data_IF_954271071260
#
_entry.id   IF_954271071260
#
_cell.length_a   1.000
_cell.length_b   1.000
_cell.length_c   1.000
_cell.angle_alpha   90.00
_cell.angle_beta   90.00
_cell.angle_gamma   90.00
#
_symmetry.space_group_name_H-M   'P 1'
#
loop_
_entity.id
_entity.type
_entity.pdbx_description
1 polymer ?
#
# COMPACT_ATOMS: atom_id res chain seq x y z
N UNK A 1 -24.56 -16.55 -34.07
CA UNK A 1 -24.33 -16.47 -32.94
C UNK A 1 -22.82 -15.86 -32.41
N UNK A 2 -23.16 -14.33 -32.07
CA UNK A 2 -22.56 -13.25 -31.75
C UNK A 2 -22.58 -13.20 -30.29
N UNK A 3 -21.27 -13.74 -29.31
CA UNK A 3 -21.37 -13.46 -28.22
C UNK A 3 -20.11 -12.42 -28.17
N UNK A 4 -20.00 -11.37 -27.96
CA UNK A 4 -19.41 -10.38 -27.70
C UNK A 4 -19.14 -9.99 -26.20
N UNK A 5 -17.70 -10.04 -25.79
CA UNK A 5 -17.38 -9.27 -24.72
C UNK A 5 -17.94 -8.84 -23.59
N UNK A 6 -18.08 -9.01 -22.47
CA UNK A 6 -18.54 -8.60 -20.84
C UNK A 6 -16.87 -8.44 -20.47
N UNK A 7 -16.60 -6.90 -20.07
CA UNK A 7 -15.49 -6.15 -19.75
C UNK A 7 -15.10 -6.65 -18.15
N UNK A 8 -13.97 -6.59 -17.47
CA UNK A 8 -13.88 -6.87 -16.50
C UNK A 8 -14.06 -5.31 -15.81
N UNK A 9 -15.00 -5.40 -15.00
CA UNK A 9 -14.97 -4.44 -14.26
C UNK A 9 -14.02 -3.83 -13.12
N UNK A 10 -13.08 -2.87 -13.60
CA UNK A 10 -12.15 -2.66 -12.69
C UNK A 10 -12.57 -1.30 -12.05
N UNK A 11 -13.37 -1.39 -10.57
CA UNK A 11 -13.53 -0.36 -9.80
C UNK A 11 -12.00 0.55 -9.46
N UNK A 12 -12.27 1.51 -10.30
CA UNK A 12 -11.27 2.66 -9.75
C UNK A 12 -11.41 3.29 -8.53
N UNK A 13 -11.21 3.30 -7.75
CA UNK A 13 -11.56 4.12 -6.54
C UNK A 13 -11.03 5.31 -6.54
N UNK A 14 -11.72 6.07 -7.66
CA UNK A 14 -10.63 7.66 -7.49
C UNK A 14 -11.23 8.66 -6.04
N UNK A 15 -10.35 8.45 -4.88
CA UNK A 15 -10.23 8.80 -3.67
C UNK A 15 -10.49 10.90 -4.41
N UNK A 16 -11.38 11.20 -4.14
CA UNK A 16 -11.30 12.84 -4.61
C UNK A 16 -11.12 13.37 -3.52
N UNK A 17 -9.65 14.55 -3.81
CA UNK A 17 -9.37 15.82 -3.32
C UNK A 17 -7.99 16.26 -4.36
N UNK A 18 -8.48 16.47 -5.60
CA UNK A 18 -7.03 17.41 -5.75
C UNK A 18 -7.72 18.83 -6.21
N UNK A 19 -6.86 19.80 -5.35
CA UNK A 19 -6.74 21.23 -5.35
C UNK A 19 -5.35 20.90 -6.84
N UNK A 20 -5.38 22.05 -7.71
CA UNK A 20 -4.70 21.80 -8.72
C UNK A 20 -3.24 21.01 -8.54
N UNK A 21 -3.36 19.99 -9.49
CA UNK A 21 -2.12 19.25 -9.49
C UNK A 21 -0.87 19.66 -9.62
N UNK A 22 -0.02 19.50 -8.20
CA UNK A 22 1.46 20.19 -8.50
C UNK A 22 2.11 19.52 -10.35
N UNK A 23 2.38 19.87 -11.09
CA UNK A 23 2.83 19.56 -12.36
C UNK A 23 4.36 18.88 -12.42
N UNK A 24 4.98 19.49 -10.89
CA UNK A 24 6.26 19.04 -10.61
C UNK A 24 6.52 17.88 -10.08
N UNK A 25 5.51 17.82 -9.08
CA UNK A 25 5.25 16.46 -8.27
C UNK A 25 4.63 15.36 -9.24
N UNK A 26 3.49 15.78 -10.27
CA UNK A 26 3.16 14.47 -11.33
C UNK A 26 4.22 13.99 -11.83
N UNK A 27 5.64 15.06 -13.06
CA UNK A 27 6.93 14.42 -13.10
C UNK A 27 7.71 14.13 -12.04
N UNK A 28 7.85 14.06 -10.66
CA UNK A 28 8.57 13.08 -9.99
C UNK A 28 7.92 11.98 -9.82
N UNK A 29 6.73 11.72 -9.81
CA UNK A 29 5.92 10.26 -9.38
C UNK A 29 5.89 9.66 -11.12
N UNK A 30 5.76 10.07 -11.95
CA UNK A 30 5.96 9.40 -13.23
C UNK A 30 7.70 9.15 -13.16
N UNK A 31 8.70 9.96 -13.17
CA UNK A 31 9.78 9.29 -12.91
C UNK A 31 10.35 8.21 -11.98
N UNK A 32 9.72 8.63 -11.19
CA UNK A 32 9.66 7.49 -9.83
C UNK A 32 9.05 5.73 -10.42
N UNK A 33 8.19 6.19 -11.20
CA UNK A 33 7.01 4.89 -11.50
C UNK A 33 8.20 4.10 -12.45
N UNK A 34 9.02 5.19 -13.33
CA UNK A 34 9.79 4.71 -14.83
C UNK A 34 11.09 3.48 -13.39
N UNK A 35 11.88 4.45 -12.80
CA UNK A 35 12.21 3.83 -12.04
C UNK A 35 12.48 2.47 -11.43
N UNK A 36 11.34 2.58 -10.65
CA UNK A 36 10.86 1.02 -10.24
C UNK A 36 10.31 0.32 -11.53
N UNK A 37 9.72 0.61 -12.70
CA UNK A 37 9.79 -0.24 -13.89
C UNK A 37 10.79 -0.92 -14.41
N UNK A 38 11.89 -0.25 -14.53
CA UNK A 38 13.44 -0.85 -14.95
C UNK A 38 13.96 -1.63 -13.69
N UNK A 39 13.46 -1.41 -12.60
CA UNK A 39 13.60 -2.49 -10.92
C UNK A 39 13.24 -3.92 -10.93
N UNK A 40 11.62 -3.69 -11.79
CA UNK A 40 10.81 -4.91 -11.52
C UNK A 40 10.57 -5.68 -12.98
N UNK A 41 10.33 -6.80 -12.62
CA UNK A 41 9.54 -7.43 -14.04
C UNK A 41 8.73 -7.18 -13.99
N UNK A 42 8.19 -6.47 -15.33
CA UNK A 42 6.88 -5.99 -15.92
C UNK A 42 6.15 -7.27 -16.44
N UNK A 43 6.64 -8.26 -16.71
CA UNK A 43 6.18 -9.56 -17.49
C UNK A 43 5.34 -10.07 -16.14
N UNK A 44 5.78 -10.06 -15.24
CA UNK A 44 4.59 -10.13 -13.90
C UNK A 44 4.10 -9.23 -13.02
N UNK A 45 4.18 -7.78 -13.42
CA UNK A 45 3.86 -6.88 -12.67
C UNK A 45 3.17 -5.83 -13.56
N UNK A 46 2.06 -5.18 -13.07
CA UNK A 46 1.55 -4.19 -14.11
C UNK A 46 1.97 -3.09 -13.03
N UNK A 47 2.49 -1.78 -13.63
CA UNK A 47 2.58 -0.51 -12.99
C UNK A 47 2.15 1.04 -13.66
N UNK A 48 1.58 1.58 -13.17
CA UNK A 48 0.95 2.35 -13.42
C UNK A 48 0.97 4.11 -12.20
N UNK A 49 1.09 5.30 -12.89
CA UNK A 49 1.27 6.30 -11.72
C UNK A 49 -0.05 7.26 -12.65
N UNK A 50 -0.16 8.25 -11.39
CA UNK A 50 -1.22 9.40 -11.40
C UNK A 50 -0.71 10.03 -10.75
N UNK A 51 -1.28 11.61 -10.63
CA UNK A 51 -0.16 12.84 -10.57
C UNK A 51 0.29 12.71 -9.26
N UNK A 52 -0.40 11.97 -8.02
CA UNK A 52 0.53 11.87 -6.79
C UNK A 52 0.25 10.21 -6.37
N UNK A 53 0.01 9.32 -7.18
CA UNK A 53 0.42 8.26 -6.58
C UNK A 53 1.04 6.95 -7.89
N UNK A 54 1.18 6.01 -7.04
CA UNK A 54 1.86 4.84 -8.01
C UNK A 54 1.48 3.63 -7.60
N UNK A 55 1.14 2.96 -8.60
CA UNK A 55 -0.10 1.42 -8.49
C UNK A 55 0.86 0.56 -9.38
N UNK A 56 1.11 -0.45 -8.27
CA UNK A 56 1.96 -1.55 -8.82
C UNK A 56 0.94 -2.88 -8.29
N UNK A 57 0.25 -3.51 -9.67
CA UNK A 57 -0.20 -4.61 -9.23
C UNK A 57 0.36 -5.64 -9.60
N UNK A 58 0.14 -7.14 -9.06
CA UNK A 58 0.99 -8.42 -9.76
C UNK A 58 -0.68 -9.10 -10.86
N UNK A 59 -0.02 -9.52 -11.71
CA UNK A 59 -0.58 -10.46 -13.33
C UNK A 59 -0.82 -11.35 -12.47
N UNK A 60 0.33 -11.93 -11.34
CA UNK A 60 -0.35 -13.17 -10.94
C UNK A 60 -1.27 -13.63 -9.73
N UNK A 61 -1.88 -14.51 -9.46
CA UNK A 61 -3.16 -14.78 -7.88
C UNK A 61 -2.05 -15.57 -6.77
N UNK A 62 -1.92 -15.21 -5.59
CA UNK A 62 -1.97 -15.76 -4.54
C UNK A 62 -2.98 -16.01 -3.81
N UNK A 63 -2.78 -17.58 -3.44
CA UNK A 63 -3.46 -17.96 -2.26
C UNK A 63 -3.11 -18.04 -1.19
N UNK A 64 -3.63 -17.61 -0.05
CA UNK A 64 -3.12 -17.34 0.99
C UNK A 64 -4.67 -17.88 1.77
N UNK A 65 -3.53 -18.78 3.22
CA UNK A 65 -4.28 -19.47 4.11
C UNK A 65 -4.24 -19.01 5.19
N UNK A 66 -4.95 -17.98 5.34
CA UNK A 66 -5.33 -17.06 6.90
C UNK A 66 -5.67 -18.36 7.67
N UNK A 67 -4.95 -17.94 8.89
CA UNK A 67 -5.31 -18.64 10.16
C UNK A 67 -5.93 -17.93 10.70
N UNK A 68 -7.45 -18.01 10.65
CA UNK A 68 -8.59 -17.03 11.61
C UNK A 68 -8.15 -17.73 13.17
N UNK A 69 -7.80 -16.95 14.36
CA UNK A 69 -7.98 -17.01 15.80
C UNK A 69 -8.78 -17.87 15.91
N UNK A 70 -8.18 -19.29 16.75
CA UNK A 70 -9.08 -20.45 17.23
C UNK A 70 -10.16 -20.27 17.68
N UNK A 71 -10.45 -18.79 18.79
CA UNK A 71 -11.97 -18.76 18.63
C UNK A 71 -13.03 -18.02 17.76
N UNK A 72 -12.28 -17.90 16.38
CA UNK A 72 -13.58 -17.49 15.73
C UNK A 72 -13.93 -18.18 14.23
N UNK A 73 -13.23 -19.47 14.38
CA UNK A 73 -13.83 -20.75 13.24
C UNK A 73 -13.08 -20.24 11.77
N UNK A 74 -12.80 -21.89 11.46
CA UNK A 74 -12.22 -22.28 9.79
C UNK A 74 -11.07 -21.25 8.99
N UNK A 75 -10.18 -21.87 8.50
CA UNK A 75 -9.01 -21.55 7.48
C UNK A 75 -10.28 -21.37 5.81
N UNK A 76 -10.36 -20.27 5.54
CA UNK A 76 -10.68 -20.13 4.52
C UNK A 76 -9.19 -19.94 3.03
N UNK A 77 -9.30 -20.70 2.31
CA UNK A 77 -8.27 -20.21 1.63
C UNK A 77 -8.61 -19.26 1.05
N UNK A 78 -8.37 -18.05 0.57
CA UNK A 78 -8.44 -16.28 -0.22
C UNK A 78 -7.32 -16.54 -1.67
N UNK A 79 -7.87 -16.68 -2.60
CA UNK A 79 -6.70 -15.95 -3.89
C UNK A 79 -6.75 -14.23 -3.92
N UNK A 80 -5.84 -14.15 -3.89
CA UNK A 80 -5.88 -12.40 -4.23
C UNK A 80 -4.57 -11.83 -5.07
N UNK A 81 -4.66 -10.69 -5.53
CA UNK A 81 -3.64 -9.93 -6.31
C UNK A 81 -3.09 -9.33 -5.22
N UNK A 82 -1.75 -9.04 -5.46
CA UNK A 82 -0.98 -8.17 -4.66
C UNK A 82 -1.33 -7.26 -5.12
N UNK A 83 -1.69 -5.64 -4.22
CA UNK A 83 -1.11 -4.56 -4.71
C UNK A 83 -0.22 -3.83 -3.75
N UNK A 84 0.31 -3.25 -4.58
CA UNK A 84 1.47 -1.99 -3.72
C UNK A 84 0.86 -1.04 -4.16
N UNK A 85 0.73 0.41 -3.42
CA UNK A 85 0.00 2.03 -3.85
C UNK A 85 1.52 2.53 -2.73
N UNK A 86 1.37 3.70 -3.59
CA UNK A 86 2.70 4.72 -3.19
C UNK A 86 1.95 5.94 -3.18
N UNK A 87 1.28 6.23 -2.03
CA UNK A 87 0.94 7.84 -1.95
C UNK A 87 1.66 8.92 -1.86
N UNK A 88 1.89 9.95 -2.43
CA UNK A 88 2.55 11.26 -2.37
C UNK A 88 1.69 12.09 -1.93
N UNK A 89 2.00 12.99 -0.45
CA UNK A 89 1.00 13.37 0.13
C UNK A 89 1.87 15.16 0.79
N UNK A 90 1.34 15.84 0.77
CA UNK A 90 2.06 17.08 1.45
C UNK A 90 2.82 16.48 2.84
N UNK A 91 4.19 16.72 3.05
CA UNK A 91 5.04 16.20 4.40
C UNK A 91 3.98 16.76 6.03
N UNK A 92 3.67 15.73 6.32
CA UNK A 92 3.32 16.08 7.68
C UNK A 92 4.25 17.33 8.61
N UNK A 93 3.60 17.93 9.60
CA UNK A 93 4.57 19.03 10.34
C UNK A 93 4.83 18.11 11.38
N UNK A 94 5.80 18.31 12.31
CA UNK A 94 6.11 17.67 13.34
C UNK A 94 5.75 17.34 14.43
N UNK A 95 4.71 18.21 14.21
CA UNK A 95 3.52 18.08 15.49
C UNK A 95 2.11 16.95 14.92
N UNK A 96 1.86 17.35 13.66
CA UNK A 96 0.87 16.35 12.91
C UNK A 96 1.35 15.22 13.00
N UNK A 97 3.04 14.82 12.43
CA UNK A 97 2.98 13.35 12.63
C UNK A 97 3.22 12.60 14.15
N UNK A 98 3.56 13.45 15.11
CA UNK A 98 3.61 12.86 16.78
C UNK A 98 2.21 12.96 16.92
N UNK A 99 1.18 13.34 16.70
CA UNK A 99 -0.41 13.54 16.96
C UNK A 99 -0.49 11.96 16.46
N UNK A 100 -0.65 11.78 15.01
CA UNK A 100 -0.88 10.86 14.46
C UNK A 100 0.00 9.61 14.85
N UNK A 101 0.67 9.48 15.11
CA UNK A 101 1.80 8.12 15.74
C UNK A 101 1.05 7.94 16.93
N UNK A 102 0.84 8.72 18.07
CA UNK A 102 0.48 8.47 19.34
C UNK A 102 -1.10 7.94 18.90
N UNK A 103 -1.70 8.52 18.38
CA UNK A 103 -3.08 8.26 17.77
C UNK A 103 -3.35 6.47 17.20
N UNK A 104 -1.99 6.18 16.59
CA UNK A 104 -2.04 5.22 16.33
C UNK A 104 -1.32 3.96 16.78
N UNK A 105 -0.36 4.76 17.67
CA UNK A 105 -0.04 3.64 18.94
C UNK A 105 -1.48 2.94 19.90
N UNK A 106 -2.30 4.12 20.24
CA UNK A 106 -3.50 3.88 20.72
C UNK A 106 -4.43 2.69 20.23
N UNK A 107 -4.71 2.60 18.68
CA UNK A 107 -5.78 1.48 17.96
C UNK A 107 -4.57 0.67 18.11
N UNK A 108 -3.42 0.20 17.64
CA UNK A 108 -2.75 -0.76 18.01
C UNK A 108 -2.82 -1.35 19.05
N UNK A 109 -2.56 -0.96 20.38
CA UNK A 109 -3.05 -1.20 21.95
C UNK A 109 -4.27 -2.01 22.11
N UNK A 110 -5.47 -1.08 21.57
CA UNK A 110 -6.33 -1.66 20.88
C UNK A 110 -7.00 -2.91 20.54
N UNK A 111 -6.18 -3.10 19.13
CA UNK A 111 -6.25 -4.44 18.63
C UNK A 111 -5.44 -5.70 19.25
N UNK A 112 -4.62 -5.05 19.79
CA UNK A 112 -3.18 -6.42 20.77
C UNK A 112 -4.08 -6.94 22.16
N UNK A 113 -4.91 -5.77 23.14
CA UNK A 113 -4.77 -5.92 24.52
C UNK A 113 -6.54 -5.45 24.58
N UNK A 114 -6.84 -4.30 24.12
CA UNK A 114 -7.87 -3.38 24.53
C UNK A 114 -9.28 -3.70 24.34
N UNK A 115 -9.39 -4.55 22.70
CA UNK A 115 -10.56 -3.83 22.50
C UNK A 115 -11.68 -5.64 23.10
N UNK A 116 -13.00 -5.29 23.26
CA UNK A 116 -13.84 -5.79 24.24
C UNK A 116 -14.66 -6.70 23.10
N UNK A 117 -15.03 -5.78 22.03
CA UNK A 117 -15.68 -6.18 21.47
C UNK A 117 -15.17 -6.84 19.81
N UNK A 118 -16.18 -7.18 18.76
CA UNK A 118 -15.38 -7.72 17.66
C UNK A 118 -15.93 -5.74 16.91
N UNK A 119 -16.69 -4.74 17.28
CA UNK A 119 -16.88 -3.64 16.90
C UNK A 119 -16.03 -2.92 17.09
N UNK A 120 -15.28 -2.62 18.24
CA UNK A 120 -13.70 -1.85 18.47
C UNK A 120 -12.74 -2.77 17.74
N UNK A 121 -12.89 -3.83 18.01
CA UNK A 121 -11.87 -4.11 17.06
C UNK A 121 -11.67 -4.14 15.21
N UNK A 122 -13.07 -4.03 14.94
CA UNK A 122 -13.25 -3.55 13.17
C UNK A 122 -12.69 -1.74 13.06
N UNK A 123 -13.57 -1.02 14.44
CA UNK A 123 -12.91 0.53 14.35
C UNK A 123 -11.64 0.42 14.46
N UNK A 124 -11.07 -0.17 15.33
CA UNK A 124 -9.60 0.20 15.26
C UNK A 124 -8.75 -0.50 14.22
N UNK A 125 -8.82 -1.70 13.59
CA UNK A 125 -8.33 -2.73 12.22
C UNK A 125 -8.87 -0.97 11.25
N UNK A 126 -10.20 -0.42 11.10
CA UNK A 126 -10.15 0.41 9.87
C UNK A 126 -9.41 1.49 10.51
N UNK A 127 -9.22 2.24 11.29
CA UNK A 127 -8.25 3.46 11.85
C UNK A 127 -6.85 3.12 11.28
N UNK A 128 -6.16 2.14 11.72
CA UNK A 128 -4.88 1.89 11.44
C UNK A 128 -4.68 1.77 9.31
N UNK A 129 -5.98 1.14 8.88
CA UNK A 129 -6.21 1.35 7.66
C UNK A 129 -5.90 2.39 6.52
N UNK A 130 -6.68 3.59 7.51
CA UNK A 130 -7.29 4.71 6.72
C UNK A 130 -6.04 5.81 6.90
N UNK A 131 -5.74 5.49 8.41
CA UNK A 131 -4.49 6.28 8.66
C UNK A 131 -2.59 6.37 8.82
N UNK A 132 -2.50 5.10 7.40
CA UNK A 132 -0.92 5.31 7.51
C UNK A 132 -0.11 6.25 7.79
N UNK A 133 0.94 5.67 8.63
CA UNK A 133 2.24 6.91 8.34
C UNK A 133 3.06 6.87 7.30
N UNK A 134 4.06 7.50 6.59
CA UNK A 134 4.76 7.50 6.09
C UNK A 134 5.42 6.52 5.98
N UNK A 135 5.91 5.78 4.75
CA UNK A 135 6.91 4.82 5.17
C UNK A 135 8.64 5.09 4.85
N UNK A 136 8.31 6.09 3.68
CA UNK A 136 9.68 6.58 3.11
C UNK A 136 9.59 7.80 3.50
N UNK A 137 10.76 8.28 3.40
CA UNK A 137 11.23 9.36 3.88
C UNK A 137 10.52 10.80 2.62
N UNK A 138 10.82 11.74 2.75
CA UNK A 138 10.10 12.97 1.96
C UNK A 138 11.00 13.33 0.28
N UNK A 139 10.63 13.46 -0.40
CA UNK A 139 10.75 14.09 -1.48
C UNK A 139 10.40 15.56 -1.97
N UNK A 140 11.33 15.83 -2.19
CA UNK A 140 11.36 17.49 -2.47
C UNK A 140 11.24 18.15 -3.57
N UNK A 141 10.45 19.18 -3.76
CA UNK A 141 10.33 19.31 -5.30
C UNK A 141 9.71 20.50 -5.22
N UNK A 142 10.42 21.23 -5.98
CA UNK A 142 10.34 22.96 -6.35
C UNK A 142 9.77 23.27 -4.75
N UNK A 143 9.99 23.81 -3.61
CA UNK A 143 9.71 24.48 -2.63
C UNK A 143 8.56 23.99 -1.81
N UNK A 144 8.48 22.69 -2.34
CA UNK A 144 7.31 21.92 -1.42
C UNK A 144 8.48 20.13 -0.94
N UNK A 145 7.27 20.04 -0.08
CA UNK A 145 8.15 18.61 0.16
C UNK A 145 6.92 17.68 0.71
N UNK A 146 6.63 16.34 -0.03
CA UNK A 146 5.83 15.57 0.15
C UNK A 146 6.35 13.74 0.75
N UNK A 147 5.78 13.49 1.50
CA UNK A 147 5.85 12.16 1.99
C UNK A 147 5.62 11.12 1.67
N UNK A 148 6.26 9.89 1.23
CA UNK A 148 5.52 8.73 0.79
C UNK A 148 5.14 7.88 1.36
N UNK A 149 3.32 7.21 1.07
CA UNK A 149 2.88 6.12 2.00
C UNK A 149 3.27 5.00 1.35
N UNK A 150 3.34 4.38 1.89
CA UNK A 150 3.16 2.88 1.30
C UNK A 150 1.86 2.24 1.95
N UNK A 151 0.75 1.97 0.63
CA UNK A 151 -0.22 1.04 1.00
C UNK A 151 -0.31 -0.33 0.38
N UNK A 152 0.14 -1.29 1.15
CA UNK A 152 -0.04 -3.07 0.65
C UNK A 152 -1.34 -3.36 0.88
N UNK A 153 -1.65 -4.15 0.38
CA UNK A 153 -3.06 -5.37 0.87
C UNK A 153 -2.02 -5.94 2.00
N UNK A 154 -0.80 -5.79 2.35
CA UNK A 154 -0.62 -6.63 3.49
C UNK A 154 -0.94 -5.87 4.52
N UNK A 155 -1.90 -5.46 5.31
CA UNK A 155 -2.06 -5.23 6.11
C UNK A 155 -2.36 -6.25 7.59
N UNK A 156 -1.90 -7.37 6.95
CA UNK A 156 -2.19 -9.20 7.95
C UNK A 156 -0.63 -9.71 7.96
N UNK A 157 0.44 -8.46 8.88
CA UNK A 157 1.36 -9.29 9.85
C UNK A 157 0.86 -10.88 9.97
N UNK A 158 1.28 -11.94 9.85
CA UNK A 158 1.11 -13.18 10.03
C UNK A 158 0.51 -14.46 9.08
N UNK A 159 1.45 -15.70 8.94
CA UNK A 159 1.31 -16.76 8.26
C UNK A 159 0.50 -16.17 6.89
N UNK A 160 1.55 -16.70 6.06
CA UNK A 160 1.80 -16.97 4.68
C UNK A 160 2.36 -18.17 4.92
N UNK A 161 2.20 -19.51 4.33
CA UNK A 161 2.79 -20.36 3.75
C UNK A 161 2.09 -20.51 2.42
N UNK A 162 2.67 -19.79 1.27
CA UNK A 162 3.94 -20.60 0.34
C UNK A 162 4.83 -19.53 0.36
N UNK A 163 6.49 -20.01 -0.10
CA UNK A 163 7.47 -19.05 0.33
C UNK A 163 8.07 -18.19 -0.88
N UNK A 164 7.70 -18.71 -1.72
CA UNK A 164 8.07 -18.60 -3.53
C UNK A 164 7.88 -16.85 -4.12
N UNK A 165 5.92 -16.95 -4.02
CA UNK A 165 5.39 -15.98 -4.46
C UNK A 165 5.21 -14.80 -3.15
N UNK A 166 5.70 -15.13 -2.12
CA UNK A 166 5.43 -13.70 -1.00
C UNK A 166 6.93 -12.96 -1.22
N UNK A 167 8.06 -14.16 -1.61
CA UNK A 167 9.57 -14.05 -1.94
C UNK A 167 9.39 -12.52 -3.07
N UNK A 168 8.62 -12.91 -3.94
CA UNK A 168 8.23 -11.89 -4.87
C UNK A 168 7.80 -10.64 -4.73
N UNK A 169 7.36 -10.86 -3.92
CA UNK A 169 6.27 -9.11 -3.30
C UNK A 169 7.25 -9.02 -2.26
N UNK A 170 7.87 -9.52 -1.80
CA UNK A 170 9.13 -8.32 -0.86
C UNK A 170 10.05 -8.22 -1.98
N UNK A 171 10.12 -9.11 -3.19
CA UNK A 171 11.21 -8.55 -3.85
C UNK A 171 11.09 -7.13 -4.73
N UNK A 172 9.87 -6.63 -4.73
CA UNK A 172 9.26 -5.89 -5.67
C UNK A 172 9.40 -4.91 -4.32
N UNK A 173 9.23 -5.04 -3.47
CA UNK A 173 9.09 -3.85 -2.37
C UNK A 173 10.65 -3.60 -1.97
N UNK A 174 11.56 -4.09 -1.93
CA UNK A 174 12.89 -3.62 -1.91
C UNK A 174 13.08 -3.16 -2.81
N UNK A 175 12.42 -3.56 -4.21
CA UNK A 175 13.02 -2.59 -5.19
C UNK A 175 12.79 -1.30 -5.90
N UNK A 176 11.58 -0.88 -5.08
CA UNK A 176 10.87 0.16 -4.20
C UNK A 176 11.61 0.81 -3.64
N UNK A 177 12.43 0.18 -2.58
CA UNK A 177 13.18 0.59 -1.07
C UNK A 177 14.80 1.41 -2.05
N UNK A 178 14.96 0.59 -2.95
CA UNK A 178 16.31 1.22 -3.95
C UNK A 178 15.86 2.46 -4.53
N UNK A 179 14.66 2.49 -4.88
CA UNK A 179 14.71 4.22 -5.29
C UNK A 179 14.43 5.39 -4.99
N UNK A 180 13.78 5.14 -3.58
CA UNK A 180 13.64 6.42 -2.34
C UNK A 180 14.86 6.19 -0.75
N UNK A 181 15.48 4.94 -0.97
CA UNK A 181 16.52 4.91 -0.39
C UNK A 181 17.88 4.14 -0.92
N UNK A 182 18.28 5.02 -1.62
CA UNK A 182 19.12 4.25 -2.22
C UNK A 182 20.59 4.08 -1.31
N UNK A 183 20.71 2.94 -0.85
CA UNK A 183 21.45 2.35 -0.06
C UNK A 183 22.54 3.52 -0.77
N UNK A 184 23.93 3.99 0.18
CA UNK A 184 24.98 4.67 -0.33
C UNK A 184 26.01 3.45 -0.75
N UNK A 185 26.20 3.48 -1.95
CA UNK A 185 27.48 2.60 -2.62
C UNK A 185 29.13 3.31 -1.95
#
# INVERSE_FOLDING_TARGET
MNFRTAAMLSVFVHASSHGAEDPNLTRCVEQSAADIKELVDISQWTISSAPTSIVIESKFEMTEHRIVSPALGQEEPRTTKYRIELQFKPKLSKEDFLKLAKQRMEHVVMLRYGATSKAEWAQAAKFLKDHPLPRYDTIDVVGKSYSVYLISNDLSSITLRPIERYAEAKGVEARIDHVFWPLAN
#
